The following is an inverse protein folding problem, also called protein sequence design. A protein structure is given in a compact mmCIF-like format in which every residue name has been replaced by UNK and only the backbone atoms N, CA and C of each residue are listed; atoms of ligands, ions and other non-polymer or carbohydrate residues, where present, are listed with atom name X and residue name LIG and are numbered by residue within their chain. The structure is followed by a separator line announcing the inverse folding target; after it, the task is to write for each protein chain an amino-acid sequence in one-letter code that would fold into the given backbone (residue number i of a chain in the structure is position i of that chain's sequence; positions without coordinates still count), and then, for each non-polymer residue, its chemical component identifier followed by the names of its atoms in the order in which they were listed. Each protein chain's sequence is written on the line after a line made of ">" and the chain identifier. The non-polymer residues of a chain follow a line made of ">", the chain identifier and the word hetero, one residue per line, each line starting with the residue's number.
data_IF_168092425459
#
_entry.id   IF_168092425459
#
_cell.length_a   1.000
_cell.length_b   1.000
_cell.length_c   1.000
_cell.angle_alpha   90.00
_cell.angle_beta   90.00
_cell.angle_gamma   90.00
#
_symmetry.space_group_name_H-M   'P 1'
#
loop_
_entity.id
_entity.type
_entity.pdbx_description
1 polymer ?
#
# COMPACT_ATOMS: atom_id res chain seq x y z
N UNK A 1 -6.59 1.39 -13.94
CA UNK A 1 -5.04 1.05 -13.63
C UNK A 1 -4.04 2.10 -13.50
N UNK A 2 -4.10 3.01 -14.15
CA UNK A 2 -3.90 4.17 -14.17
C UNK A 2 -3.40 5.01 -12.68
N UNK A 3 -4.02 5.45 -11.49
CA UNK A 3 -3.97 6.10 -10.70
C UNK A 3 -3.41 4.63 -9.44
N UNK A 4 -3.17 3.43 -9.82
CA UNK A 4 -3.16 2.67 -8.77
C UNK A 4 -1.94 2.20 -9.26
N UNK A 5 -1.03 2.50 -10.58
CA UNK A 5 0.48 2.50 -10.54
C UNK A 5 0.90 3.71 -10.70
N UNK A 6 0.45 4.65 -10.40
CA UNK A 6 1.07 6.18 -10.05
C UNK A 6 1.47 6.18 -8.41
N UNK A 7 0.33 5.82 -7.75
CA UNK A 7 0.32 5.87 -6.20
C UNK A 7 1.47 4.55 -5.86
N UNK A 8 1.48 3.74 -6.15
CA UNK A 8 2.95 2.76 -6.49
C UNK A 8 4.26 3.23 -6.65
N UNK A 9 4.08 3.49 -8.31
CA UNK A 9 5.66 4.45 -8.01
C UNK A 9 5.73 5.72 -6.98
N UNK A 10 4.89 5.98 -6.60
CA UNK A 10 5.00 7.46 -5.92
C UNK A 10 5.69 6.92 -4.12
N UNK A 11 5.06 5.74 -3.67
CA UNK A 11 5.84 4.80 -2.85
C UNK A 11 6.49 4.44 -2.85
N UNK A 12 7.18 4.21 -4.42
CA UNK A 12 8.74 3.38 -4.53
C UNK A 12 9.23 4.62 -4.25
N UNK A 13 9.51 5.60 -4.85
CA UNK A 13 10.09 6.84 -4.17
C UNK A 13 10.58 7.26 -2.92
N UNK A 14 9.12 7.49 -2.57
CA UNK A 14 9.57 7.89 -1.30
C UNK A 14 9.71 6.83 0.02
N UNK A 15 9.21 5.50 -0.22
CA UNK A 15 10.15 4.57 0.94
C UNK A 15 11.33 4.31 1.14
N UNK A 16 12.32 4.49 0.44
CA UNK A 16 13.66 4.67 0.37
C UNK A 16 13.81 5.60 1.18
N UNK A 17 14.07 6.56 0.81
CA UNK A 17 13.97 8.07 1.35
C UNK A 17 13.32 8.29 2.72
N UNK A 18 12.32 7.86 3.50
CA UNK A 18 11.69 7.82 4.88
C UNK A 18 12.50 6.87 5.57
N UNK A 19 12.79 5.75 4.81
CA UNK A 19 13.57 4.44 5.17
C UNK A 19 15.26 4.94 5.56
N UNK A 20 15.35 5.13 4.73
CA UNK A 20 17.32 5.90 4.68
C UNK A 20 17.25 6.82 5.93
N UNK A 21 15.93 7.92 5.64
CA UNK A 21 16.52 9.01 6.91
C UNK A 21 16.49 8.42 8.51
N UNK A 22 15.36 7.58 8.51
CA UNK A 22 15.29 6.85 9.77
C UNK A 22 16.51 6.03 10.18
N UNK A 23 17.54 5.28 9.10
CA UNK A 23 18.48 4.53 9.08
C UNK A 23 19.49 5.69 9.66
N UNK A 24 19.32 6.81 9.44
CA UNK A 24 20.71 7.58 9.53
C UNK A 24 20.63 8.24 10.85
N UNK A 25 19.16 8.49 11.08
CA UNK A 25 19.17 9.07 12.07
C UNK A 25 18.87 8.01 13.80
N UNK A 26 18.43 6.76 13.75
CA UNK A 26 18.58 5.41 14.79
C UNK A 26 20.10 4.60 14.75
N UNK A 27 20.92 4.95 13.40
CA UNK A 27 22.32 4.34 13.15
C UNK A 27 21.77 2.69 13.12
N UNK A 28 20.85 2.48 12.91
CA UNK A 28 20.39 0.78 13.01
C UNK A 28 19.31 0.45 12.16
N UNK A 29 19.78 -0.69 11.08
CA UNK A 29 19.12 -1.01 9.59
C UNK A 29 18.17 -1.81 10.46
N UNK A 30 17.97 -2.10 11.87
CA UNK A 30 16.70 -2.83 12.46
C UNK A 30 14.99 -1.33 12.13
N UNK A 31 15.45 -0.75 12.52
CA UNK A 31 13.99 0.25 12.52
C UNK A 31 14.01 0.92 11.39
N UNK A 32 14.68 0.37 10.21
CA UNK A 32 14.15 0.63 8.78
C UNK A 32 13.31 -0.69 8.32
N UNK A 33 13.81 -1.64 8.89
CA UNK A 33 12.89 -3.08 8.71
C UNK A 33 11.46 -3.26 9.71
N UNK A 34 11.47 -2.58 11.30
CA UNK A 34 10.30 -2.23 11.43
C UNK A 34 9.50 -1.41 10.72
N UNK A 35 10.08 -0.49 10.53
CA UNK A 35 8.88 0.69 9.57
C UNK A 35 8.39 -0.08 8.47
N UNK A 36 9.03 -1.05 7.60
CA UNK A 36 8.32 -1.40 6.74
C UNK A 36 7.12 -2.34 6.71
N UNK A 37 8.04 -3.08 8.30
CA UNK A 37 6.48 -4.15 8.64
C UNK A 37 5.54 -3.31 9.03
N UNK A 38 5.66 -1.88 9.57
CA UNK A 38 4.24 -1.71 9.87
C UNK A 38 3.61 -1.07 8.92
N UNK A 39 4.07 -0.11 8.20
CA UNK A 39 3.45 -0.21 6.53
C UNK A 39 2.82 -1.54 6.20
N UNK A 40 3.24 -2.41 5.74
CA UNK A 40 2.66 -3.26 4.96
C UNK A 40 1.50 -3.72 6.22
N UNK A 41 1.09 -3.57 7.47
CA UNK A 41 0.35 -4.14 8.82
C UNK A 41 -0.31 -3.32 8.05
N UNK A 42 -0.58 -1.83 8.18
CA UNK A 42 -1.15 -0.52 7.95
C UNK A 42 -2.20 -0.50 6.62
N UNK A 43 -1.39 -1.50 5.51
CA UNK A 43 -1.78 -1.43 4.63
C UNK A 43 -3.05 -2.95 4.39
N UNK A 44 -2.60 -3.67 4.96
CA UNK A 44 -3.42 -4.56 5.39
C UNK A 44 -4.90 -4.45 6.34
N UNK A 45 -4.34 -3.73 7.05
CA UNK A 45 -5.65 -3.58 7.73
C UNK A 45 -6.31 -2.26 7.31
N UNK A 46 -5.88 -1.52 6.39
CA UNK A 46 -6.63 -0.10 5.94
C UNK A 46 -7.66 -1.17 4.26
N UNK A 47 -7.41 -2.37 4.44
CA UNK A 47 -8.09 -3.10 2.95
C UNK A 47 -8.85 -3.81 3.75
N UNK A 48 -8.99 -3.96 4.90
CA UNK A 48 -9.94 -4.79 5.75
C UNK A 48 -11.41 -4.30 5.63
N UNK A 49 -11.82 -2.96 5.72
CA UNK A 49 -13.37 -2.32 5.30
C UNK A 49 -13.72 -2.30 3.61
N UNK A 50 -12.65 -2.59 3.02
CA UNK A 50 -12.84 -1.85 1.68
C UNK A 50 -13.82 -3.09 0.80
N UNK A 51 -15.23 -2.30 0.39
CA UNK A 51 -16.17 -3.46 -0.31
C UNK A 51 -16.13 -2.95 -1.31
N UNK A 52 -16.47 -4.60 -2.33
CA UNK A 52 -16.40 -4.40 -3.65
C UNK A 52 -17.46 -4.01 -4.23
N UNK A 53 -17.15 -2.42 -4.81
CA UNK A 53 -18.24 -1.53 -5.45
C UNK A 53 -18.54 -1.85 -6.88
N UNK A 54 -18.70 -3.18 -7.09
CA UNK A 54 -18.64 -3.51 -8.93
C UNK A 54 -19.06 -5.02 -9.11
N UNK A 55 -19.83 -5.08 -8.68
CA UNK A 55 -21.25 -5.93 -9.05
C UNK A 55 -21.89 -5.53 -10.44
N UNK A 56 -21.19 -5.30 -11.73
CA UNK A 56 -22.51 -5.80 -12.95
C UNK A 56 -23.14 -6.65 -13.14
N UNK A 57 -24.14 -7.43 -12.42
CA UNK A 57 -24.63 -8.21 -12.68
C UNK A 57 -25.04 -8.12 -13.76
N UNK A 58 -24.69 -8.58 -15.24
CA UNK A 58 -25.10 -8.73 -16.15
C UNK A 58 -26.19 -9.34 -15.92
N UNK A 59 -27.63 -9.03 -15.87
CA UNK A 59 -29.12 -9.71 -16.13
C UNK A 59 -29.25 -9.92 -17.53
N UNK A 60 -28.80 -11.07 -17.66
CA UNK A 60 -28.81 -11.89 -19.18
C UNK A 60 -30.12 -12.60 -18.75
N UNK A 61 -30.83 -12.33 -18.19
CA UNK A 61 -32.48 -12.90 -17.90
C UNK A 61 -33.04 -11.44 -18.68
N UNK A 62 -33.21 -11.62 -19.99
CA UNK A 62 -34.54 -11.34 -20.85
C UNK A 62 -34.28 -12.46 -21.69
N UNK A 63 -35.03 -13.83 -21.81
CA UNK A 63 -35.82 -14.47 -22.81
C UNK A 63 -35.29 -14.36 -24.32
#
# INVERSE_FOLDING_TARGET
>A
MGIINMIGNIGAFIGPIVTGKLIDQTGSFGYGFIFIAAVIILAGVLVIPVQETGRKRNREAVI
#
